data_IF_822824148099
#
_entry.id   IF_822824148099
#
_cell.length_a   1.000
_cell.length_b   1.000
_cell.length_c   1.000
_cell.angle_alpha   90.00
_cell.angle_beta   90.00
_cell.angle_gamma   90.00
#
_symmetry.space_group_name_H-M   'P 1'
#
loop_
_entity.id
_entity.type
_entity.pdbx_description
1 polymer ?
#
# COMPACT_ATOMS: atom_id res chain seq x y z
N UNK A 1 17.13 -28.46 -4.26
CA UNK A 1 17.00 -27.99 -2.72
C UNK A 1 16.52 -27.02 -2.06
N UNK A 2 15.29 -27.12 -1.20
CA UNK A 2 14.21 -26.19 -0.93
C UNK A 2 15.17 -25.32 -0.24
N UNK A 3 16.23 -25.97 0.80
CA UNK A 3 16.82 -25.12 1.68
C UNK A 3 17.39 -24.24 1.24
N UNK A 4 18.07 -24.01 -0.39
CA UNK A 4 19.12 -23.34 -0.90
C UNK A 4 18.19 -22.11 -1.04
N UNK A 5 16.89 -22.05 -1.88
CA UNK A 5 16.30 -21.24 -2.40
C UNK A 5 15.64 -20.35 -1.47
N UNK A 6 15.44 -20.88 -0.38
CA UNK A 6 14.22 -20.41 0.64
C UNK A 6 15.65 -19.44 1.72
N UNK A 7 17.21 -19.93 1.49
CA UNK A 7 18.21 -19.23 2.36
C UNK A 7 18.55 -17.96 1.26
N UNK A 8 18.40 -17.68 0.07
CA UNK A 8 18.77 -17.17 -0.84
C UNK A 8 17.93 -16.12 -1.10
N UNK A 9 16.70 -16.36 -0.57
CA UNK A 9 15.17 -15.27 -0.49
C UNK A 9 15.39 -14.51 0.92
N UNK A 10 15.87 -14.95 1.95
CA UNK A 10 16.40 -13.80 3.01
C UNK A 10 17.13 -13.37 2.84
N UNK A 11 18.46 -13.88 2.19
CA UNK A 11 19.90 -13.11 2.01
C UNK A 11 19.13 -12.03 1.08
N UNK A 12 18.29 -12.03 0.01
CA UNK A 12 17.64 -10.99 -0.91
C UNK A 12 16.89 -10.15 -0.22
N UNK A 13 16.23 -10.46 1.01
CA UNK A 13 15.57 -9.80 1.85
C UNK A 13 16.31 -9.07 2.35
N UNK A 14 17.28 -9.03 3.08
CA UNK A 14 18.27 -8.23 3.60
C UNK A 14 19.32 -7.24 2.62
N UNK A 15 19.58 -7.32 1.68
CA UNK A 15 19.99 -6.80 0.69
C UNK A 15 19.16 -5.80 0.61
N UNK A 16 17.66 -5.74 0.31
CA UNK A 16 16.72 -4.84 -0.20
C UNK A 16 16.84 -4.16 0.73
N UNK A 17 16.60 -4.38 2.53
CA UNK A 17 16.68 -3.29 3.41
C UNK A 17 18.30 -2.74 3.56
N UNK A 18 18.87 -2.96 3.30
CA UNK A 18 20.17 -2.37 3.10
C UNK A 18 20.78 -1.79 1.67
N UNK A 19 19.60 -1.83 0.67
CA UNK A 19 19.37 -1.02 -0.47
C UNK A 19 18.67 0.88 0.15
N UNK A 20 17.11 0.12 0.28
CA UNK A 20 16.33 0.94 1.24
C UNK A 20 17.01 1.68 2.18
N UNK A 21 17.71 1.50 2.82
CA UNK A 21 18.39 2.43 4.08
C UNK A 21 19.68 3.33 3.10
N UNK A 22 19.78 3.04 1.98
CA UNK A 22 20.74 3.68 1.56
C UNK A 22 20.46 4.52 0.54
N UNK A 23 19.13 4.23 0.31
CA UNK A 23 18.23 5.42 -0.63
C UNK A 23 16.72 5.48 -0.26
N UNK A 24 16.45 5.47 0.57
CA UNK A 24 14.60 5.86 1.48
C UNK A 24 13.82 5.65 0.83
N UNK A 25 14.09 7.01 -0.51
CA UNK A 25 12.78 7.25 -1.23
C UNK A 25 12.82 7.08 -2.01
N UNK A 26 13.76 5.32 -2.45
CA UNK A 26 13.55 5.07 -4.21
C UNK A 26 12.69 3.90 -4.06
N UNK A 27 11.01 4.19 -4.25
CA UNK A 27 10.39 3.18 -4.17
C UNK A 27 10.12 1.78 -4.64
N UNK A 28 10.77 1.96 -5.95
CA UNK A 28 11.10 0.76 -6.86
C UNK A 28 11.60 -0.63 -5.53
N UNK A 29 12.40 -0.11 -4.81
CA UNK A 29 13.08 -1.20 -3.84
C UNK A 29 12.24 -1.77 -2.85
N UNK A 30 10.93 -0.51 -2.44
CA UNK A 30 9.69 -1.21 -1.56
C UNK A 30 8.93 -2.22 -2.40
N UNK A 31 8.53 -1.91 -4.18
CA UNK A 31 8.23 -2.83 -4.35
C UNK A 31 9.14 -4.44 -4.63
N UNK A 32 9.99 -4.06 -4.91
CA UNK A 32 10.96 -5.66 -5.19
C UNK A 32 11.29 -6.34 -3.59
N UNK A 33 11.08 -5.63 -2.69
CA UNK A 33 10.93 -6.42 -1.33
C UNK A 33 9.51 -6.54 -1.29
N UNK A 34 8.59 -5.94 -1.65
CA UNK A 34 7.31 -6.52 -0.96
C UNK A 34 6.89 -7.64 -2.20
N UNK A 35 7.10 -7.92 -3.69
CA UNK A 35 7.12 -8.92 -4.50
C UNK A 35 7.71 -9.94 -3.97
N UNK A 36 8.89 -10.27 -3.33
CA UNK A 36 9.51 -11.13 -2.88
C UNK A 36 8.83 -11.16 -1.64
N UNK A 37 8.35 -10.70 -0.82
CA UNK A 37 7.59 -11.22 0.25
C UNK A 37 6.34 -11.80 -0.27
N UNK A 38 5.37 -11.71 -1.33
CA UNK A 38 4.45 -11.75 -1.22
C UNK A 38 4.39 -13.32 -2.11
N UNK A 39 5.94 -13.55 -2.42
CA UNK A 39 5.80 -14.71 -3.37
C UNK A 39 6.60 -15.77 -2.18
N UNK A 40 6.87 -15.47 -1.22
CA UNK A 40 7.07 -15.93 -0.26
C UNK A 40 5.91 -16.34 1.05
N UNK A 41 4.57 -16.23 0.73
CA UNK A 41 3.72 -15.88 1.33
C UNK A 41 3.58 -14.93 2.41
N UNK A 42 4.20 -13.98 2.67
CA UNK A 42 4.15 -13.67 3.77
C UNK A 42 3.46 -11.88 3.34
N UNK A 43 2.42 -11.89 3.39
CA UNK A 43 1.65 -10.56 2.82
C UNK A 43 1.63 -9.56 3.86
N UNK A 44 1.87 -9.80 5.11
CA UNK A 44 1.82 -8.57 5.91
C UNK A 44 2.84 -7.90 6.44
N UNK A 45 3.80 -8.89 6.01
CA UNK A 45 5.56 -8.16 5.76
C UNK A 45 5.50 -7.14 4.37
N UNK A 46 4.82 -7.37 3.10
CA UNK A 46 4.43 -6.76 2.21
C UNK A 46 4.24 -5.34 2.66
N UNK A 47 3.12 -5.59 3.42
CA UNK A 47 1.79 -4.81 3.83
C UNK A 47 3.12 -3.52 4.68
N UNK A 48 3.70 -4.04 5.76
CA UNK A 48 4.13 -3.16 6.94
C UNK A 48 5.40 -2.32 5.97
N UNK A 49 6.40 -2.91 4.85
CA UNK A 49 7.23 -2.94 4.00
C UNK A 49 6.49 -1.50 2.86
N UNK A 50 5.45 -1.35 2.38
CA UNK A 50 4.53 -0.41 2.15
C UNK A 50 4.02 0.96 2.98
N UNK A 51 3.89 0.75 4.75
CA UNK A 51 3.57 1.67 5.80
C UNK A 51 5.29 2.54 5.55
N UNK A 52 6.71 1.30 5.70
CA UNK A 52 7.53 1.76 5.88
C UNK A 52 7.64 3.03 4.77
N UNK A 53 7.53 2.76 3.13
CA UNK A 53 7.85 3.83 1.74
C UNK A 53 6.90 5.26 2.49
N UNK A 54 5.75 4.80 2.91
CA UNK A 54 4.47 5.97 3.35
C UNK A 54 4.80 7.02 4.33
N UNK A 55 5.89 6.55 5.12
CA UNK A 55 6.62 7.39 5.85
C UNK A 55 7.57 7.82 5.62
N UNK A 56 8.40 7.39 4.90
CA UNK A 56 9.77 7.99 4.48
C UNK A 56 9.17 9.19 3.57
N UNK A 57 8.17 8.92 2.64
CA UNK A 57 7.77 9.52 1.67
C UNK A 57 6.32 10.00 1.29
N UNK A 58 5.61 10.37 2.23
CA UNK A 58 4.13 10.31 2.19
C UNK A 58 3.53 11.44 1.03
N UNK A 59 4.41 11.72 0.19
CA UNK A 59 4.28 12.49 -0.88
C UNK A 59 4.64 11.27 -2.15
N UNK A 60 4.15 10.00 -1.98
CA UNK A 60 4.26 8.89 -3.05
C UNK A 60 3.22 8.18 -3.35
N UNK A 61 2.22 8.60 -3.72
CA UNK A 61 0.95 8.30 -4.14
C UNK A 61 1.30 6.56 -4.44
N UNK A 62 2.07 6.15 -5.20
CA UNK A 62 2.31 5.08 -5.37
C UNK A 62 2.56 4.14 -4.23
N UNK A 63 2.84 4.14 -3.24
CA UNK A 63 2.78 3.58 -2.06
C UNK A 63 1.94 3.00 -1.29
N UNK A 64 0.70 4.05 -1.43
CA UNK A 64 -0.81 3.66 -1.07
C UNK A 64 -1.50 3.00 -2.26
N UNK A 65 -0.98 3.21 -3.65
CA UNK A 65 -1.78 2.36 -4.62
C UNK A 65 -1.15 1.39 -4.65
N UNK A 66 0.25 0.60 -4.15
CA UNK A 66 0.97 -0.48 -4.15
C UNK A 66 0.13 -1.26 -2.53
N UNK A 67 -0.05 -0.54 -1.63
CA UNK A 67 -0.55 -1.23 -0.32
C UNK A 67 -2.06 -1.49 -0.89
N UNK A 68 -2.79 -0.84 -1.33
CA UNK A 68 -4.31 -1.12 -1.38
C UNK A 68 -4.06 -2.07 -2.56
N UNK A 69 -3.23 -2.51 -3.52
CA UNK A 69 -3.09 -3.54 -4.71
C UNK A 69 -3.22 -5.09 -3.50
N UNK A 70 -2.54 -4.71 -2.80
CA UNK A 70 -2.00 -6.06 -1.91
C UNK A 70 -3.50 -6.68 -0.91
N UNK A 71 -4.00 -5.17 -0.15
CA UNK A 71 -5.09 -5.50 0.64
C UNK A 71 -6.15 -5.97 -0.48
N UNK A 72 -6.68 -5.27 -1.38
CA UNK A 72 -7.66 -5.95 -2.40
C UNK A 72 -7.42 -7.66 -3.02
N UNK A 73 -6.58 -8.11 -3.12
CA UNK A 73 -5.97 -8.99 -3.64
C UNK A 73 -6.49 -10.49 -1.99
N UNK A 74 -5.82 -9.80 -0.65
CA UNK A 74 -6.23 -10.23 0.20
C UNK A 74 -7.94 -9.89 0.80
N UNK A 75 -8.53 -9.42 0.04
CA UNK A 75 -9.94 -9.15 0.44
C UNK A 75 -10.35 -8.45 1.67
N UNK A 76 -8.86 -7.42 2.10
CA UNK A 76 -9.12 -6.83 3.65
C UNK A 76 -9.42 -5.45 3.11
N UNK A 77 -10.82 -5.14 2.95
CA UNK A 77 -11.71 -3.99 2.55
C UNK A 77 -11.77 -2.64 4.09
N UNK A 78 -12.09 -3.47 4.57
CA UNK A 78 -11.88 -2.42 5.96
C UNK A 78 -10.22 -1.35 6.00
N UNK A 79 -9.83 -2.40 6.04
CA UNK A 79 -8.32 -1.70 6.04
C UNK A 79 -7.68 -0.84 4.52
N UNK A 80 -8.57 -1.04 3.93
CA UNK A 80 -8.66 -0.29 2.28
C UNK A 80 -8.92 0.79 3.18
N UNK A 81 -10.21 0.99 3.57
CA UNK A 81 -11.22 2.24 4.18
C UNK A 81 -10.31 3.00 4.88
N UNK A 82 -9.63 2.27 6.24
CA UNK A 82 -8.97 2.85 6.87
C UNK A 82 -7.76 3.80 6.17
N UNK A 83 -6.96 2.86 5.04
CA UNK A 83 -6.03 3.46 4.00
C UNK A 83 -6.38 4.89 3.53
N UNK A 84 -7.51 4.58 3.50
CA UNK A 84 -8.44 6.11 2.22
C UNK A 84 -8.70 7.31 3.74
N UNK A 85 -9.17 7.03 4.86
CA UNK A 85 -9.26 7.41 5.86
C UNK A 85 -8.13 8.34 6.61
N UNK A 86 -7.11 7.51 6.37
CA UNK A 86 -5.69 8.12 7.08
C UNK A 86 -5.26 9.33 6.29
N UNK A 87 -5.12 9.27 4.88
CA UNK A 87 -5.55 9.69 3.23
C UNK A 87 -5.69 10.77 3.38
N UNK A 88 -7.00 11.20 3.80
CA UNK A 88 -8.12 12.36 4.06
C UNK A 88 -7.73 13.03 5.48
N UNK A 89 -7.61 12.23 6.48
CA UNK A 89 -7.47 12.76 7.49
C UNK A 89 -6.16 13.50 7.79
N UNK A 90 -4.56 13.68 7.51
CA UNK A 90 -3.11 13.28 7.23
C UNK A 90 -3.30 14.81 6.48
N UNK A 91 -4.23 14.98 5.40
CA UNK A 91 -3.71 15.73 4.35
C UNK A 91 -4.38 16.90 4.31
N UNK A 92 -4.71 17.43 5.58
CA UNK A 92 -5.48 18.99 5.85
C UNK A 92 -4.31 20.28 6.02
N UNK A 93 -2.75 19.45 5.16
CA UNK A 93 -1.90 20.54 5.53
C UNK A 93 -1.35 20.73 3.86
N UNK A 94 -1.36 19.74 3.19
CA UNK A 94 -0.93 19.93 2.08
C UNK A 94 -0.88 19.54 0.58
N UNK A 95 -2.88 19.58 0.50
CA UNK A 95 -3.36 19.04 -0.92
C UNK A 95 -2.79 18.98 -2.12
N UNK A 96 -2.14 18.10 -2.81
CA UNK A 96 -2.35 18.04 -4.17
C UNK A 96 -3.73 17.04 -4.45
N UNK A 97 -4.30 17.28 -5.21
CA UNK A 97 -6.06 17.14 -5.54
C UNK A 97 -5.83 15.45 -5.59
N UNK A 98 -4.49 14.86 -6.31
CA UNK A 98 -4.38 13.47 -7.03
C UNK A 98 -4.76 12.82 -5.54
N UNK A 99 -4.54 12.98 -4.61
CA UNK A 99 -4.47 12.09 -3.02
C UNK A 99 -5.84 11.57 -2.52
N UNK A 100 -6.21 13.37 -2.68
CA UNK A 100 -8.19 13.15 -2.37
C UNK A 100 -8.91 12.80 -3.08
N UNK A 101 -8.63 12.89 -4.65
CA UNK A 101 -9.31 11.84 -5.93
C UNK A 101 -9.38 10.86 -5.50
N UNK A 102 -7.81 10.24 -5.29
CA UNK A 102 -7.66 9.21 -5.23
C UNK A 102 -8.09 7.68 -3.98
N UNK A 103 -8.28 8.76 -3.14
CA UNK A 103 -9.05 8.06 -1.65
C UNK A 103 -10.60 8.64 -1.76
N UNK A 104 -11.33 8.91 -1.85
CA UNK A 104 -12.84 8.82 -2.92
C UNK A 104 -13.31 7.94 -3.45
N UNK A 105 -12.31 7.92 -4.95
CA UNK A 105 -12.48 6.56 -5.84
C UNK A 105 -12.51 5.24 -5.08
N UNK A 106 -11.11 5.28 -4.53
CA UNK A 106 -10.70 3.67 -4.32
C UNK A 106 -11.66 3.76 -2.67
N UNK A 107 -12.11 4.61 -2.04
CA UNK A 107 -13.50 4.06 -1.18
C UNK A 107 -14.87 3.93 -1.79
N UNK A 108 -15.17 4.72 -2.77
CA UNK A 108 -16.38 4.29 -4.21
C UNK A 108 -16.37 2.57 -4.25
N UNK A 109 -15.32 2.84 -4.90
CA UNK A 109 -15.01 0.79 -5.37
C UNK A 109 -14.96 0.11 -4.35
N UNK A 110 -14.44 0.63 -3.39
CA UNK A 110 -14.61 -0.59 -1.82
C UNK A 110 -16.02 -0.74 -1.34
N UNK A 111 -16.86 0.32 -0.99
CA UNK A 111 -17.81 0.19 -0.72
C UNK A 111 -19.28 -0.57 -1.90
N UNK A 112 -18.80 -0.19 -3.08
CA UNK A 112 -19.18 -0.89 -3.86
C UNK A 112 -19.18 -2.30 -4.33
N UNK A 113 -18.10 -2.95 -3.83
CA UNK A 113 -17.79 -4.33 -3.51
C UNK A 113 -18.53 -5.05 -2.45
N UNK A 114 -18.92 -3.91 -1.14
CA UNK A 114 -19.19 -4.36 -0.27
C UNK A 114 -20.73 -4.49 -0.76
N UNK A 115 -21.36 -4.28 -1.64
CA UNK A 115 -22.65 -3.74 -1.23
C UNK A 115 -23.37 -2.62 -0.52
N UNK A 116 -22.55 -1.78 -0.15
CA UNK A 116 -22.96 -0.68 -0.03
C UNK A 116 -23.07 1.05 -0.60
N UNK A 117 -24.22 0.46 -1.14
CA UNK A 117 -24.34 1.94 -2.09
C UNK A 117 -24.36 2.66 -1.74
N UNK A 118 -24.81 3.34 -1.06
CA UNK A 118 -24.82 4.42 -0.39
C UNK A 118 -24.15 5.23 0.07
N UNK A 119 -22.79 4.51 0.79
CA UNK A 119 -21.82 5.40 1.44
C UNK A 119 -20.98 5.21 -0.06
N UNK A 120 -21.33 4.52 -1.29
CA UNK A 120 -20.03 4.32 -2.77
C UNK A 120 -20.81 5.33 -3.28
N UNK A 121 -22.20 6.11 -3.15
CA UNK A 121 -22.39 7.33 -3.71
C UNK A 121 -21.85 8.43 -2.86
N UNK A 122 -22.25 8.24 -1.65
CA UNK A 122 -21.82 9.46 -1.29
C UNK A 122 -19.57 9.94 -1.07
N UNK A 123 -18.84 8.77 -1.27
CA UNK A 123 -17.70 8.88 -1.80
C UNK A 123 -17.34 9.40 -3.11
N UNK A 124 -18.52 8.93 -4.00
CA UNK A 124 -18.26 9.56 -5.58
C UNK A 124 -18.66 11.31 -5.23
N UNK A 125 -19.54 11.46 -4.68
CA UNK A 125 -20.09 12.97 -4.60
C UNK A 125 -18.86 14.23 -3.63
N UNK A 126 -18.25 13.52 -3.08
CA UNK A 126 -16.84 14.02 -2.37
C UNK A 126 -15.30 14.39 -3.03
N UNK A 127 -15.58 14.20 -4.94
CA UNK A 127 -14.32 14.28 -5.28
C UNK A 127 -14.73 15.47 -6.05
#
# INVERSE_FOLDING_TARGET
SHYSKHNQNEKALEAYDGAIQANPRYMNLYDFKADLQLSLKRPDEALKTYDQAIQVNPGQIKAYISKNTVLRKLKRDHQILAVCDDILKENSLKRDPRYVIYAYLTKANTYQQLSQLENAIAACDAV
#
